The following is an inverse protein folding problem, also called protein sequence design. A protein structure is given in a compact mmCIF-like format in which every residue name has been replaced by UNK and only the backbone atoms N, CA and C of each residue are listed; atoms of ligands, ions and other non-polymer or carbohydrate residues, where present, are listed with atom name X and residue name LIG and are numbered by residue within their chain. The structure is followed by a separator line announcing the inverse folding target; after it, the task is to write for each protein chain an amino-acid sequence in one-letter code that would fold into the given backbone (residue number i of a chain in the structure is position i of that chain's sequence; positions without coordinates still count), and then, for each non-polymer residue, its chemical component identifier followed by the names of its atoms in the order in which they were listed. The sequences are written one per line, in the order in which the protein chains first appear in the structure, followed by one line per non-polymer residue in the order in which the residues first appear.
data_IF_278652082235
#
_entry.id   IF_278652082235
#
_cell.length_a   1.000
_cell.length_b   1.000
_cell.length_c   1.000
_cell.angle_alpha   90.00
_cell.angle_beta   90.00
_cell.angle_gamma   90.00
#
_symmetry.space_group_name_H-M   'P 1'
#
loop_
_entity.id
_entity.type
_entity.pdbx_description
1 polymer ?
#
# COMPACT_ATOMS: atom_id res chain seq x y z
N UNK A 1 34.43 56.24 52.45
CA UNK A 1 34.95 56.54 51.41
C UNK A 1 34.87 55.40 50.07
N UNK A 2 34.21 55.98 48.97
CA UNK A 2 33.76 54.78 47.91
C UNK A 2 34.34 53.66 47.49
N UNK A 3 34.57 52.88 47.21
CA UNK A 3 34.39 52.34 45.66
C UNK A 3 33.56 51.19 45.69
N UNK A 4 32.15 50.80 45.03
CA UNK A 4 31.39 50.28 44.64
C UNK A 4 32.17 49.35 42.95
N UNK A 5 32.27 48.42 42.91
CA UNK A 5 32.29 47.93 41.41
C UNK A 5 32.37 46.18 41.62
N UNK A 6 31.02 46.08 40.95
CA UNK A 6 30.32 45.06 40.47
C UNK A 6 31.38 43.85 39.43
N UNK A 7 30.92 42.37 39.66
CA UNK A 7 29.93 41.80 38.35
C UNK A 7 30.29 40.24 39.04
N UNK A 8 29.37 39.91 38.91
CA UNK A 8 28.82 38.30 38.23
C UNK A 8 27.13 38.62 38.20
N UNK A 9 26.64 39.07 37.27
CA UNK A 9 25.76 38.88 36.94
C UNK A 9 25.85 37.39 35.74
N UNK A 10 25.76 36.31 36.24
CA UNK A 10 25.79 34.98 35.36
C UNK A 10 24.17 35.03 34.89
N UNK A 11 24.30 34.89 33.51
CA UNK A 11 23.11 34.92 32.48
C UNK A 11 21.98 33.79 32.29
N UNK A 12 21.34 34.24 33.58
CA UNK A 12 19.62 33.21 34.00
C UNK A 12 19.05 33.90 32.26
N UNK A 13 18.80 33.30 31.59
CA UNK A 13 17.79 33.36 30.76
C UNK A 13 16.24 33.65 31.31
N UNK A 14 15.35 34.79 31.12
CA UNK A 14 14.43 34.78 31.83
C UNK A 14 13.30 33.15 31.70
N UNK A 15 13.41 32.20 32.58
CA UNK A 15 12.63 31.10 32.75
C UNK A 15 10.64 31.96 32.37
N UNK A 16 10.59 33.36 32.56
CA UNK A 16 9.10 33.60 32.61
C UNK A 16 8.72 33.63 31.22
N UNK A 17 10.08 34.30 30.17
CA UNK A 17 10.10 33.88 28.80
C UNK A 17 9.76 32.65 28.54
N UNK A 18 10.67 31.64 28.97
CA UNK A 18 10.52 29.75 28.06
C UNK A 18 9.13 29.47 28.60
N UNK A 19 8.35 29.70 29.82
CA UNK A 19 7.16 29.50 30.18
C UNK A 19 5.89 29.69 29.10
N UNK A 20 6.28 31.28 28.76
CA UNK A 20 5.07 31.80 27.75
C UNK A 20 5.40 31.34 26.62
N UNK A 21 6.86 30.76 26.35
CA UNK A 21 6.62 30.14 24.96
C UNK A 21 6.21 29.21 24.95
N UNK A 22 6.21 28.41 25.74
CA UNK A 22 5.55 26.43 26.01
C UNK A 22 4.23 26.68 26.12
N UNK A 23 3.65 28.01 26.55
CA UNK A 23 2.05 28.16 26.79
C UNK A 23 1.79 28.26 25.17
N UNK A 24 2.19 28.79 24.41
CA UNK A 24 2.13 29.10 23.56
C UNK A 24 2.10 28.09 22.56
N UNK A 25 3.24 27.35 22.47
CA UNK A 25 3.48 26.29 21.82
C UNK A 25 2.90 25.05 22.40
N UNK A 26 2.25 24.90 23.47
CA UNK A 26 1.18 24.24 23.66
C UNK A 26 -0.56 24.30 23.22
N UNK A 27 -0.58 25.95 22.82
CA UNK A 27 -2.19 26.35 22.63
C UNK A 27 -2.30 25.60 21.42
N UNK A 28 -0.94 25.59 20.46
CA UNK A 28 -0.93 25.37 19.03
C UNK A 28 -0.85 24.49 18.62
N UNK A 29 0.08 23.30 19.44
CA UNK A 29 0.12 22.28 18.92
C UNK A 29 -1.54 21.23 18.97
N UNK A 30 -2.20 21.91 20.37
CA UNK A 30 -3.45 21.42 20.91
C UNK A 30 -4.32 22.34 19.59
N UNK A 31 -4.46 23.30 19.22
CA UNK A 31 -5.17 23.71 17.97
C UNK A 31 -4.85 22.65 16.43
N UNK A 32 -3.78 22.43 16.19
CA UNK A 32 -3.32 21.39 15.24
C UNK A 32 -3.92 20.13 15.37
N UNK A 33 -3.73 19.56 16.82
CA UNK A 33 -4.47 17.83 16.55
C UNK A 33 -5.66 18.25 16.62
N UNK A 34 -6.29 19.09 17.13
CA UNK A 34 -8.03 19.33 16.97
C UNK A 34 -8.16 19.33 15.61
N UNK A 35 -7.23 20.38 14.39
CA UNK A 35 -7.63 20.01 13.35
C UNK A 35 -7.53 18.85 12.32
N UNK A 36 -6.47 18.47 12.87
CA UNK A 36 -5.82 17.02 12.34
C UNK A 36 -7.56 16.03 12.36
N UNK A 37 -7.55 15.89 13.82
CA UNK A 37 -8.75 15.19 13.95
C UNK A 37 -9.86 15.14 13.65
N UNK A 38 -10.25 16.66 13.10
CA UNK A 38 -11.39 16.86 12.51
C UNK A 38 -11.25 16.49 11.14
N UNK A 39 -9.91 16.51 10.43
CA UNK A 39 -9.68 16.16 9.17
C UNK A 39 -10.00 14.63 8.78
N UNK A 40 -9.51 13.96 9.36
CA UNK A 40 -9.45 12.30 10.17
C UNK A 40 -10.67 11.86 10.09
N UNK A 41 -11.27 12.56 10.52
CA UNK A 41 -12.74 12.39 10.89
C UNK A 41 -13.33 12.22 9.23
N UNK A 42 -13.21 13.66 9.18
CA UNK A 42 -14.08 13.70 7.59
C UNK A 42 -13.57 13.23 6.58
N UNK A 43 -12.64 12.64 6.60
CA UNK A 43 -11.82 11.78 5.50
C UNK A 43 -12.54 10.04 5.50
N UNK A 44 -12.61 9.92 7.19
CA UNK A 44 -13.39 8.89 7.51
C UNK A 44 -14.93 8.58 7.32
N UNK A 45 -15.56 9.46 7.59
CA UNK A 45 -16.73 9.73 7.19
C UNK A 45 -16.99 10.09 5.83
N UNK A 46 -16.50 11.00 5.06
CA UNK A 46 -16.36 11.00 3.29
C UNK A 46 -16.02 9.01 2.72
N UNK A 47 -14.31 8.49 3.44
CA UNK A 47 -14.75 6.84 3.04
C UNK A 47 -15.79 6.20 3.93
N UNK A 48 -16.72 6.52 4.07
CA UNK A 48 -17.73 4.95 4.49
C UNK A 48 -18.33 5.23 2.97
N UNK A 49 -17.67 4.20 1.90
CA UNK A 49 -18.07 2.80 1.86
C UNK A 49 -17.80 2.08 3.19
N UNK A 50 -19.24 1.29 3.20
CA UNK A 50 -19.10 0.22 4.26
C UNK A 50 -17.77 -0.49 4.18
N UNK A 51 -16.97 -0.50 5.36
CA UNK A 51 -15.77 -1.82 4.93
C UNK A 51 -16.36 -2.88 4.63
N UNK A 52 -16.22 -2.90 3.25
CA UNK A 52 -16.78 -4.17 2.91
C UNK A 52 -16.55 -5.28 3.48
N UNK A 53 -17.15 -5.70 4.31
CA UNK A 53 -17.13 -6.71 5.06
C UNK A 53 -16.19 -7.81 4.94
N UNK A 54 -14.56 -8.42 4.97
CA UNK A 54 -14.28 -8.92 4.85
C UNK A 54 -14.70 -10.12 4.29
N UNK A 55 -14.69 -9.83 2.69
CA UNK A 55 -15.94 -10.58 1.74
C UNK A 55 -15.23 -11.95 2.26
N UNK A 56 -16.25 -12.64 2.73
CA UNK A 56 -16.16 -13.78 3.57
C UNK A 56 -15.16 -14.60 2.75
N UNK A 57 -13.96 -15.30 1.90
CA UNK A 57 -13.39 -15.85 1.19
C UNK A 57 -14.26 -16.82 0.21
N UNK A 58 -14.76 -15.92 -0.90
CA UNK A 58 -15.95 -16.92 -1.32
C UNK A 58 -15.01 -18.17 -1.52
N UNK A 59 -15.57 -19.41 -0.99
CA UNK A 59 -14.26 -20.13 -1.53
C UNK A 59 -14.23 -21.16 -2.67
N UNK A 60 -15.42 -20.33 -3.64
CA UNK A 60 -15.01 -20.50 -4.80
C UNK A 60 -14.45 -19.77 -5.77
N UNK A 61 -14.18 -18.69 -5.11
CA UNK A 61 -13.53 -17.08 -6.01
C UNK A 61 -11.92 -17.56 -5.71
N UNK A 62 -11.94 -18.12 -4.34
CA UNK A 62 -10.80 -18.55 -3.46
C UNK A 62 -9.98 -20.14 -4.78
N UNK A 63 -10.51 -20.95 -4.87
CA UNK A 63 -10.25 -21.82 -5.49
C UNK A 63 -10.00 -21.85 -7.03
N UNK A 64 -11.08 -20.97 -7.45
CA UNK A 64 -10.85 -20.22 -8.40
C UNK A 64 -9.51 -19.93 -9.00
N UNK A 65 -9.02 -18.81 -8.23
CA UNK A 65 -7.63 -18.02 -8.31
C UNK A 65 -7.00 -18.77 -8.11
N UNK A 66 -6.78 -19.93 -6.98
CA UNK A 66 -5.70 -21.08 -6.88
C UNK A 66 -5.72 -22.01 -7.79
N UNK A 67 -6.44 -22.40 -8.84
CA UNK A 67 -6.41 -23.02 -10.04
C UNK A 67 -5.28 -22.54 -11.17
N UNK A 68 -5.65 -20.79 -10.77
CA UNK A 68 -4.84 -20.03 -11.40
C UNK A 68 -3.38 -19.67 -10.90
N UNK A 69 -3.23 -19.90 -9.92
CA UNK A 69 -2.03 -19.89 -9.68
C UNK A 69 -0.66 -21.10 -9.65
N UNK A 70 -1.76 -22.31 -9.93
CA UNK A 70 -0.94 -23.44 -10.30
C UNK A 70 -0.52 -23.43 -11.50
N UNK A 71 -1.02 -22.54 -12.14
CA UNK A 71 -0.59 -22.56 -14.29
C UNK A 71 0.53 -22.00 -14.60
N UNK A 72 1.44 -22.06 -13.61
CA UNK A 72 3.07 -21.34 -14.16
C UNK A 72 3.33 -21.48 -15.66
N UNK A 73 2.76 -22.42 -16.00
CA UNK A 73 3.13 -22.52 -17.84
C UNK A 73 2.89 -21.05 -18.44
N UNK A 74 1.58 -20.70 -17.97
CA UNK A 74 1.11 -19.27 -18.58
C UNK A 74 2.04 -18.27 -18.13
N UNK A 75 2.67 -18.08 -17.54
CA UNK A 75 3.97 -17.40 -17.42
C UNK A 75 4.53 -16.77 -18.40
N UNK A 76 4.40 -15.79 -19.35
CA UNK A 76 4.96 -15.64 -20.24
C UNK A 76 6.58 -15.08 -20.30
N UNK A 77 7.09 -15.06 -19.44
CA UNK A 77 8.59 -14.54 -19.18
C UNK A 77 9.51 -15.72 -18.95
N UNK A 78 10.32 -15.61 -19.26
CA UNK A 78 11.42 -16.58 -18.73
C UNK A 78 12.24 -16.14 -17.37
N UNK A 79 12.56 -17.02 -16.54
CA UNK A 79 13.62 -16.82 -15.33
C UNK A 79 14.88 -15.99 -15.81
N UNK A 80 15.57 -15.13 -15.37
CA UNK A 80 17.24 -14.64 -15.62
C UNK A 80 17.71 -15.31 -14.55
N UNK A 81 19.08 -15.42 -14.67
CA UNK A 81 19.37 -15.74 -13.53
C UNK A 81 19.84 -17.24 -13.12
N UNK A 82 19.03 -17.94 -13.13
CA UNK A 82 18.84 -19.36 -12.68
C UNK A 82 17.38 -18.93 -11.44
N UNK A 83 17.00 -17.91 -11.54
CA UNK A 83 15.78 -17.90 -10.62
C UNK A 83 14.62 -18.77 -11.05
N UNK A 84 13.11 -18.71 -10.64
CA UNK A 84 12.18 -19.37 -10.98
C UNK A 84 11.07 -18.41 -11.07
N UNK A 85 10.30 -18.08 -12.27
CA UNK A 85 9.43 -17.46 -12.03
C UNK A 85 7.70 -17.81 -11.29
N UNK A 86 7.04 -17.00 -10.46
CA UNK A 86 6.54 -17.79 -9.59
C UNK A 86 5.16 -16.94 -9.51
N UNK A 87 4.12 -16.85 -9.12
CA UNK A 87 3.14 -16.19 -9.13
C UNK A 87 3.06 -15.70 -7.54
N UNK A 88 2.60 -14.23 -7.23
CA UNK A 88 2.18 -13.33 -6.29
C UNK A 88 0.72 -13.44 -5.45
N UNK A 89 0.58 -14.75 -4.48
CA UNK A 89 -1.14 -14.80 -4.71
C UNK A 89 -1.72 -13.56 -3.46
N UNK A 90 -0.45 -12.50 -3.60
CA UNK A 90 -1.37 -11.25 -2.92
C UNK A 90 -2.01 -10.41 -3.80
N UNK A 91 -1.05 -10.26 -4.88
CA UNK A 91 -1.17 -9.34 -6.15
C UNK A 91 -2.67 -10.03 -7.27
N UNK A 92 -2.81 -11.27 -7.17
CA UNK A 92 -3.57 -11.80 -7.90
C UNK A 92 -5.14 -11.62 -7.48
N UNK A 93 -6.25 -11.42 -8.68
CA UNK A 93 -7.86 -10.61 -7.96
C UNK A 93 -8.35 -11.46 -9.42
N UNK A 94 -9.26 -11.92 -8.92
CA UNK A 94 -10.64 -12.17 -10.31
C UNK A 94 -10.90 -10.75 -10.98
N UNK A 95 -11.34 -10.67 -11.83
CA UNK A 95 -12.26 -9.53 -12.59
C UNK A 95 -13.02 -10.06 -13.15
N UNK A 96 -14.48 -9.66 -11.74
CA UNK A 96 -15.67 -10.50 -12.33
C UNK A 96 -15.74 -11.93 -12.88
N UNK A 97 -16.50 -12.79 -13.52
CA UNK A 97 -16.31 -14.16 -13.84
C UNK A 97 -15.72 -14.73 -14.64
N UNK A 98 -14.99 -14.37 -15.23
CA UNK A 98 -14.55 -14.92 -16.06
C UNK A 98 -12.52 -14.36 -16.37
N UNK A 99 -12.64 -12.96 -15.85
CA UNK A 99 -11.18 -12.44 -15.94
C UNK A 99 -10.44 -12.46 -14.56
N UNK A 100 -8.96 -12.38 -14.99
CA UNK A 100 -8.35 -12.47 -13.53
C UNK A 100 -6.67 -12.20 -13.55
N UNK A 101 -6.52 -11.20 -12.67
CA UNK A 101 -5.42 -10.17 -13.19
C UNK A 101 -4.24 -11.10 -12.21
N UNK A 102 -3.35 -11.35 -12.52
CA UNK A 102 -2.14 -11.83 -11.62
C UNK A 102 -0.88 -11.26 -11.72
N UNK A 103 0.20 -11.63 -11.02
CA UNK A 103 1.45 -10.96 -11.00
C UNK A 103 2.43 -12.15 -10.50
N UNK A 104 4.01 -11.93 -11.67
CA UNK A 104 4.78 -13.39 -11.12
C UNK A 104 5.91 -12.08 -11.16
N UNK A 105 6.87 -12.85 -10.78
CA UNK A 105 8.10 -12.27 -10.47
C UNK A 105 9.26 -13.74 -10.27
N UNK A 106 10.53 -13.34 -10.21
CA UNK A 106 11.84 -14.38 -10.14
C UNK A 106 12.42 -13.14 -9.30
N UNK A 107 12.49 -12.33 -9.04
CA UNK A 107 12.85 -11.28 -8.51
C UNK A 107 13.93 -10.55 -9.20
N UNK A 108 14.39 -10.68 -10.81
CA UNK A 108 14.74 -10.08 -11.63
C UNK A 108 14.06 -9.40 -12.78
N UNK A 109 13.10 -10.30 -13.45
CA UNK A 109 11.89 -10.12 -14.03
C UNK A 109 10.47 -10.19 -13.47
N UNK A 110 10.00 -9.23 -13.65
CA UNK A 110 8.41 -8.87 -13.45
C UNK A 110 7.43 -8.85 -14.39
N UNK A 111 6.12 -10.01 -14.21
CA UNK A 111 5.11 -9.23 -15.26
C UNK A 111 4.11 -9.36 -15.06
N UNK A 112 3.34 -8.51 -15.28
CA UNK A 112 1.53 -8.38 -15.06
C UNK A 112 0.83 -9.04 -15.96
N UNK A 113 -0.04 -9.46 -15.78
CA UNK A 113 -1.07 -10.79 -17.04
C UNK A 113 -2.84 -10.21 -16.93
N UNK A 114 -3.28 -10.34 -17.58
CA UNK A 114 -4.53 -10.64 -17.32
C UNK A 114 -4.75 -12.17 -18.37
N UNK A 115 -5.70 -12.69 -17.61
CA UNK A 115 -5.75 -13.91 -17.97
C UNK A 115 -7.50 -14.51 -17.91
N UNK A 116 -7.83 -15.05 -18.98
CA UNK A 116 -9.49 -15.46 -19.52
C UNK A 116 -9.26 -16.48 -18.80
N UNK A 117 -10.56 -17.32 -18.24
CA UNK A 117 -11.26 -18.51 -17.64
C UNK A 117 -12.10 -18.92 -18.37
N UNK A 118 -11.96 -19.68 -19.26
CA UNK A 118 -13.54 -20.39 -19.93
C UNK A 118 -13.54 -21.32 -19.04
N UNK A 119 -15.38 -21.15 -18.04
CA UNK A 119 -15.29 -22.44 -17.21
C UNK A 119 -15.30 -23.44 -17.60
N UNK A 120 -15.58 -24.24 -16.26
CA UNK A 120 -15.57 -25.65 -16.38
C UNK A 120 -15.09 -26.48 -15.12
N UNK A 121 -15.26 -27.97 -14.67
CA UNK A 121 -14.17 -28.66 -13.73
C UNK A 121 -13.22 -28.24 -13.25
N UNK A 122 -12.42 -27.63 -14.36
CA UNK A 122 -10.63 -27.64 -13.85
C UNK A 122 -10.06 -26.57 -14.16
N UNK A 123 -11.41 -25.09 -14.74
CA UNK A 123 -10.94 -23.51 -14.69
C UNK A 123 -9.82 -23.58 -15.35
N UNK A 124 -10.10 -23.63 -17.64
CA UNK A 124 -9.51 -23.50 -18.01
C UNK A 124 -8.86 -22.21 -18.64
N UNK A 125 -7.69 -22.36 -18.37
CA UNK A 125 -7.23 -20.71 -18.27
C UNK A 125 -6.51 -20.51 -19.20
N UNK A 126 -6.31 -19.14 -20.30
CA UNK A 126 -5.58 -18.61 -21.29
C UNK A 126 -5.17 -17.11 -20.96
N UNK A 127 -3.77 -16.76 -20.93
CA UNK A 127 -3.05 -15.99 -21.34
C UNK A 127 -3.80 -14.92 -22.15
N UNK A 128 -4.20 -13.84 -21.95
CA UNK A 128 -5.13 -12.51 -22.64
C UNK A 128 -3.79 -11.59 -23.53
N UNK A 129 -3.16 -10.94 -22.54
CA UNK A 129 -2.92 -9.65 -22.53
C UNK A 129 -1.43 -10.11 -21.13
N UNK A 130 -0.13 -9.33 -21.79
CA UNK A 130 0.83 -8.98 -19.88
C UNK A 130 1.70 -7.83 -20.58
N UNK A 131 2.34 -7.15 -19.16
CA UNK A 131 3.21 -6.11 -19.55
C UNK A 131 4.24 -6.75 -19.10
N UNK A 132 5.81 -6.59 -19.53
CA UNK A 132 7.02 -7.20 -18.71
C UNK A 132 8.00 -6.14 -18.75
N UNK A 133 7.45 -4.29 -17.97
CA UNK A 133 7.98 -3.30 -18.29
C UNK A 133 8.59 -2.64 -19.36
N UNK A 134 6.94 -3.20 -20.46
CA UNK A 134 7.28 -2.34 -21.94
C UNK A 134 5.57 -1.77 -22.28
N UNK A 135 4.57 -2.29 -21.89
CA UNK A 135 3.59 -1.98 -21.94
C UNK A 135 2.72 -3.55 -22.28
N UNK A 136 1.33 -3.21 -22.39
CA UNK A 136 0.63 -3.68 -22.44
C UNK A 136 0.93 -4.74 -24.00
N UNK A 137 0.57 -5.84 -24.12
CA UNK A 137 0.93 -6.80 -25.21
C UNK A 137 -0.08 -7.62 -25.62
N UNK A 138 -0.35 -7.81 -26.59
CA UNK A 138 -1.89 -9.31 -26.43
C UNK A 138 -1.22 -10.33 -26.93
N UNK A 139 -1.85 -11.55 -26.16
CA UNK A 139 -1.36 -12.37 -26.77
C UNK A 139 -1.93 -13.52 -27.99
N UNK A 140 -1.15 -13.32 -29.00
CA UNK A 140 -2.03 -14.01 -30.32
C UNK A 140 -2.04 -15.09 -30.57
#
# INVERSE_FOLDING_TARGET
MFVILTLLGGCAGNPQAHISQLEEKVAALTAENDALRRQVQELAAAAEEPPSQLEEADPAKAEKLESLLARTDLIPVEAALGGTMRYFPGEAKLLGTDLAYAYAEDGHNAVEMLLRCTGGPAYDWTLIAYDAGGGWQLQS
#
